data_IF_939496120611
#
_entry.id   IF_939496120611
#
_cell.length_a   1.000
_cell.length_b   1.000
_cell.length_c   1.000
_cell.angle_alpha   90.00
_cell.angle_beta   90.00
_cell.angle_gamma   90.00
#
_symmetry.space_group_name_H-M   'P 1'
#
loop_
_entity.id
_entity.type
_entity.pdbx_description
1 polymer ?
#
# COMPACT_ATOMS: atom_id res chain seq x y z
N UNK A 1 30.16 -7.38 -3.29
CA UNK A 1 28.92 -7.89 -4.12
C UNK A 1 27.90 -6.29 -5.01
N UNK A 2 27.94 -6.11 -6.50
CA UNK A 2 27.32 -5.11 -6.93
C UNK A 2 25.70 -5.26 -6.19
N UNK A 3 25.48 -3.97 -5.99
CA UNK A 3 23.57 -3.70 -5.44
C UNK A 3 22.73 -4.48 -6.56
N UNK A 4 23.20 -4.09 -7.96
CA UNK A 4 22.02 -4.66 -9.12
C UNK A 4 22.65 -5.82 -9.44
N UNK A 5 23.33 -6.70 -8.85
CA UNK A 5 23.41 -8.31 -8.83
C UNK A 5 22.77 -9.23 -7.80
N UNK A 6 22.52 -8.16 -6.65
CA UNK A 6 21.83 -8.77 -5.12
C UNK A 6 20.33 -8.51 -5.54
N UNK A 7 20.18 -7.28 -6.67
CA UNK A 7 18.86 -7.38 -6.72
C UNK A 7 18.31 -8.05 -7.53
N UNK A 8 18.97 -8.53 -8.62
CA UNK A 8 18.83 -9.37 -9.34
C UNK A 8 18.95 -10.92 -8.91
N UNK A 9 19.51 -11.26 -7.90
CA UNK A 9 19.27 -12.25 -7.48
C UNK A 9 18.18 -12.51 -6.77
N UNK A 10 17.83 -11.73 -5.67
CA UNK A 10 16.40 -11.26 -4.73
C UNK A 10 15.46 -11.64 -5.51
N UNK A 11 15.46 -11.19 -6.61
CA UNK A 11 14.21 -11.28 -7.50
C UNK A 11 14.18 -12.20 -7.99
N UNK A 12 15.07 -13.24 -8.33
CA UNK A 12 14.71 -14.98 -9.09
C UNK A 12 14.57 -15.23 -7.92
N UNK A 13 14.78 -15.45 -6.67
CA UNK A 13 14.19 -15.88 -5.38
C UNK A 13 12.52 -15.49 -5.01
N UNK A 14 12.44 -14.48 -5.51
CA UNK A 14 11.54 -14.07 -4.88
C UNK A 14 10.25 -14.31 -5.87
N UNK A 15 9.93 -13.73 -6.79
CA UNK A 15 9.25 -13.72 -7.57
C UNK A 15 8.10 -15.69 -7.64
N UNK A 16 9.15 -16.49 -7.70
CA UNK A 16 8.47 -17.76 -7.80
C UNK A 16 7.23 -18.14 -6.42
N UNK A 17 7.80 -17.45 -5.16
CA UNK A 17 7.70 -17.54 -4.10
C UNK A 17 6.20 -16.77 -4.14
N UNK A 18 6.19 -15.22 -4.66
CA UNK A 18 4.81 -14.87 -4.68
C UNK A 18 3.92 -15.28 -5.94
N UNK A 19 4.50 -15.52 -7.05
CA UNK A 19 3.42 -16.01 -7.98
C UNK A 19 3.09 -17.50 -7.21
N UNK A 20 3.62 -17.92 -6.56
CA UNK A 20 2.59 -19.36 -6.42
C UNK A 20 1.42 -18.78 -5.13
N UNK A 21 1.91 -17.99 -4.37
CA UNK A 21 0.78 -17.53 -3.41
C UNK A 21 -0.20 -16.24 -3.73
N UNK A 22 -0.13 -16.06 -5.30
CA UNK A 22 -1.19 -15.18 -5.74
C UNK A 22 -0.34 -13.35 -5.86
N UNK A 23 0.57 -13.32 -5.40
CA UNK A 23 1.65 -12.09 -5.96
C UNK A 23 2.26 -11.55 -6.72
N UNK A 24 1.85 -10.55 -6.92
CA UNK A 24 3.58 -9.93 -8.05
C UNK A 24 4.10 -9.27 -7.55
N UNK A 25 5.24 -9.02 -8.20
CA UNK A 25 6.75 -8.40 -7.55
C UNK A 25 6.54 -7.03 -8.19
N UNK A 26 6.00 -5.82 -7.37
CA UNK A 26 5.97 -4.63 -7.74
C UNK A 26 7.45 -3.77 -7.89
N UNK A 27 8.17 -3.71 -7.05
CA UNK A 27 9.49 -3.30 -7.01
C UNK A 27 10.19 -4.27 -5.68
N UNK A 28 12.01 -3.66 -5.57
CA UNK A 28 12.51 -3.96 -4.73
C UNK A 28 13.60 -3.15 -4.93
N UNK A 29 13.87 -2.61 -3.59
CA UNK A 29 14.55 -1.76 -3.03
C UNK A 29 15.77 -1.79 -2.11
N UNK A 30 17.29 -1.78 -2.63
CA UNK A 30 17.88 -2.40 -1.75
C UNK A 30 19.03 -0.69 -1.48
N UNK A 31 19.09 -0.55 -0.44
CA UNK A 31 19.63 0.67 0.16
C UNK A 31 20.01 1.27 1.70
N UNK A 32 21.31 1.37 2.01
CA UNK A 32 21.81 2.22 2.91
C UNK A 32 20.52 3.19 3.76
N UNK A 33 19.95 3.13 4.83
CA UNK A 33 19.39 4.22 5.53
C UNK A 33 19.65 4.41 6.50
N UNK A 34 19.13 5.28 7.64
CA UNK A 34 19.70 5.92 8.51
C UNK A 34 20.13 4.50 9.61
N UNK A 35 19.11 3.65 10.17
CA UNK A 35 19.56 2.41 10.63
C UNK A 35 19.78 1.15 10.27
N UNK A 36 20.60 1.44 9.31
CA UNK A 36 21.25 0.61 8.06
C UNK A 36 21.31 0.08 6.78
N UNK A 37 21.28 -1.19 6.29
CA UNK A 37 20.96 -1.49 5.43
C UNK A 37 19.45 -1.83 4.93
N UNK A 38 18.74 -1.79 3.96
CA UNK A 38 17.16 -2.16 4.34
C UNK A 38 16.77 -2.88 2.55
N UNK A 39 16.51 -4.16 2.87
CA UNK A 39 15.71 -4.62 1.92
C UNK A 39 14.62 -4.03 1.57
N UNK A 40 13.77 -3.71 0.72
CA UNK A 40 12.28 -3.32 1.09
C UNK A 40 11.88 -4.47 -0.34
N UNK A 41 10.66 -4.76 -0.17
CA UNK A 41 10.29 -5.64 -1.06
C UNK A 41 8.77 -4.83 -1.41
N UNK A 42 8.19 -4.64 -2.57
CA UNK A 42 7.01 -4.03 -2.89
C UNK A 42 6.25 -5.32 -3.57
N UNK A 43 5.15 -5.55 -3.18
CA UNK A 43 4.01 -6.78 -3.50
C UNK A 43 2.46 -6.21 -3.66
N UNK A 44 1.53 -7.07 -4.82
CA UNK A 44 0.95 -6.47 -5.01
C UNK A 44 -0.41 -8.23 -5.34
N UNK A 45 -1.38 -8.12 -5.31
CA UNK A 45 -2.13 -8.83 -6.37
C UNK A 45 -1.95 -9.50 -7.54
N UNK A 46 -2.00 -10.70 -8.18
CA UNK A 46 -1.66 -10.73 -9.44
C UNK A 46 -3.45 -10.41 -9.70
N UNK A 47 -4.38 -10.76 -9.67
CA UNK A 47 -5.56 -10.93 -10.40
C UNK A 47 -6.38 -10.13 -9.95
N UNK A 48 -6.68 -10.50 -8.08
CA UNK A 48 -7.56 -10.05 -6.99
C UNK A 48 -7.81 -7.88 -7.02
N UNK A 49 -8.93 -8.32 -6.97
CA UNK A 49 -9.38 -6.96 -6.46
C UNK A 49 -9.63 -6.80 -5.01
N UNK A 50 -8.96 -5.30 -4.51
CA UNK A 50 -8.87 -5.65 -3.63
C UNK A 50 -7.54 -4.77 -3.18
N UNK A 51 -6.60 -4.78 -1.57
CA UNK A 51 -5.79 -4.65 -0.99
C UNK A 51 -4.60 -6.04 -0.04
N UNK A 52 -3.84 -5.84 -0.59
CA UNK A 52 -2.58 -6.88 0.43
C UNK A 52 -3.13 -6.25 1.66
N UNK A 53 -3.40 -7.15 2.75
CA UNK A 53 -3.35 -6.77 3.71
C UNK A 53 -1.84 -6.84 4.45
N UNK A 54 -1.51 -6.17 5.87
CA UNK A 54 -0.79 -6.23 7.00
C UNK A 54 0.23 -7.46 7.19
N UNK A 55 -1.11 -8.28 7.28
CA UNK A 55 -0.77 -9.90 7.56
C UNK A 55 -0.63 -10.32 6.52
N UNK A 56 -1.06 -10.48 5.37
CA UNK A 56 -0.25 -10.51 4.27
C UNK A 56 1.74 -10.40 4.04
N UNK A 57 1.73 -9.02 4.15
CA UNK A 57 3.32 -8.61 3.80
C UNK A 57 3.57 -9.41 5.28
N UNK A 58 3.34 -9.55 6.54
CA UNK A 58 4.22 -10.41 7.70
C UNK A 58 4.08 -11.50 7.39
N UNK A 59 3.37 -12.57 6.33
CA UNK A 59 3.15 -13.77 5.98
C UNK A 59 4.66 -13.93 5.12
N UNK A 60 4.42 -12.83 4.04
CA UNK A 60 5.29 -12.46 2.57
C UNK A 60 7.05 -12.66 3.40
N UNK A 61 7.14 -11.70 4.65
CA UNK A 61 8.35 -11.00 5.13
C UNK A 61 9.22 -12.48 5.90
N UNK A 62 8.18 -13.10 6.61
CA UNK A 62 8.46 -14.35 7.14
C UNK A 62 9.44 -15.45 6.46
N UNK A 63 8.34 -15.55 5.58
CA UNK A 63 8.78 -16.72 4.29
C UNK A 63 10.06 -16.29 3.66
N UNK A 64 10.18 -15.15 3.19
CA UNK A 64 10.93 -14.67 2.04
C UNK A 64 12.26 -14.84 3.15
N UNK A 65 12.68 -13.95 4.23
CA UNK A 65 13.50 -14.00 5.28
C UNK A 65 14.14 -15.35 5.33
N UNK A 66 13.23 -16.54 5.88
CA UNK A 66 14.18 -17.45 5.87
C UNK A 66 14.64 -18.01 4.70
N UNK A 67 14.13 -17.85 3.43
CA UNK A 67 14.56 -18.36 2.68
C UNK A 67 15.78 -17.73 2.03
N UNK A 68 16.06 -16.18 2.23
CA UNK A 68 17.21 -15.24 2.31
C UNK A 68 18.45 -16.11 2.92
N UNK A 69 18.10 -16.20 4.41
CA UNK A 69 19.11 -16.78 5.03
C UNK A 69 19.87 -17.87 4.54
N UNK A 70 18.74 -18.82 4.36
CA UNK A 70 19.12 -20.45 3.17
C UNK A 70 19.83 -20.03 1.91
N UNK A 71 20.05 -19.00 1.25
CA UNK A 71 20.34 -18.52 0.31
C UNK A 71 21.65 -17.59 0.33
N UNK A 72 22.02 -16.99 1.47
CA UNK A 72 22.68 -16.05 1.78
C UNK A 72 23.40 -14.94 0.55
N UNK A 73 22.13 -14.63 0.20
CA UNK A 73 22.86 -14.09 -1.11
C UNK A 73 22.92 -12.26 -0.37
N UNK A 74 22.68 -11.54 1.11
CA UNK A 74 22.84 -10.82 1.26
C UNK A 74 24.06 -10.27 2.30
N UNK A 75 25.42 -9.68 1.57
CA UNK A 75 26.35 -9.68 1.97
C UNK A 75 26.31 -8.67 3.57
N UNK A 76 25.67 -7.71 4.19
CA UNK A 76 25.29 -7.63 5.06
C UNK A 76 24.30 -7.78 5.79
N UNK A 77 24.49 -6.99 7.29
CA UNK A 77 23.17 -7.14 7.89
C UNK A 77 22.20 -5.85 7.13
N UNK A 78 20.85 -6.31 7.65
CA UNK A 78 19.93 -5.60 7.16
C UNK A 78 18.78 -6.31 7.47
N UNK A 79 17.70 -5.39 7.10
CA UNK A 79 16.37 -5.13 7.66
C UNK A 79 15.37 -5.50 6.24
N UNK A 80 14.50 -6.41 6.45
CA UNK A 80 13.55 -6.85 5.40
C UNK A 80 12.03 -6.22 5.32
N UNK A 81 11.63 -5.65 4.90
CA UNK A 81 10.75 -4.64 5.01
C UNK A 81 9.09 -5.13 3.79
N UNK A 82 8.41 -6.20 3.91
CA UNK A 82 7.29 -6.14 2.81
C UNK A 82 6.09 -4.85 2.99
N UNK A 83 5.82 -4.79 1.80
CA UNK A 83 4.94 -3.63 1.83
C UNK A 83 4.34 -3.48 0.29
N UNK A 84 3.39 -2.99 0.44
CA UNK A 84 1.94 -3.29 -0.63
C UNK A 84 2.04 -1.36 -1.23
N UNK A 85 1.67 -0.93 -2.82
CA UNK A 85 1.42 0.15 -2.82
C UNK A 85 -0.44 0.18 -2.65
N UNK A 86 -0.70 -1.65 -2.25
CA UNK A 86 -2.27 -1.23 -1.96
C UNK A 86 -2.80 -0.80 -0.46
N UNK A 87 -1.85 -0.62 0.40
CA UNK A 87 -1.62 -0.44 1.72
C UNK A 87 -2.05 0.78 1.75
N UNK A 88 -1.31 1.87 0.85
CA UNK A 88 -1.55 3.66 1.08
C UNK A 88 -2.02 3.58 -0.38
N UNK A 89 -2.99 3.36 -1.32
CA UNK A 89 -3.04 3.34 -2.41
C UNK A 89 -3.66 5.00 -2.32
N UNK A 90 -3.02 5.45 -3.79
CA UNK A 90 -3.83 7.21 -3.80
C UNK A 90 -5.39 6.68 -4.95
N UNK A 91 -6.18 7.75 -4.45
CA UNK A 91 -7.22 7.55 -4.92
C UNK A 91 -7.37 9.22 -6.32
N UNK A 92 -7.30 8.67 -7.13
CA UNK A 92 -6.96 9.55 -8.30
C UNK A 92 -8.34 10.46 -8.74
N UNK A 93 -8.82 8.99 -9.03
CA UNK A 93 -10.61 9.11 -10.25
C UNK A 93 -11.39 9.17 -9.56
N UNK A 94 -12.84 9.43 -10.18
CA UNK A 94 -13.60 8.85 -9.72
C UNK A 94 -14.25 7.62 -9.59
N UNK A 95 -13.72 6.90 -10.15
CA UNK A 95 -13.78 5.70 -10.35
C UNK A 95 -12.92 4.74 -9.32
N UNK A 96 -12.14 5.54 -8.63
CA UNK A 96 -11.17 4.93 -7.57
C UNK A 96 -12.44 4.89 -6.23
N UNK A 97 -13.52 5.92 -5.91
CA UNK A 97 -14.06 6.06 -5.09
C UNK A 97 -15.22 5.47 -5.16
N UNK A 98 -15.67 5.14 -6.04
CA UNK A 98 -16.60 4.13 -6.31
C UNK A 98 -16.10 2.87 -6.24
N UNK A 99 -14.96 2.56 -6.95
CA UNK A 99 -14.33 0.65 -6.57
C UNK A 99 -13.90 0.58 -5.10
N UNK A 100 -13.66 1.51 -4.40
CA UNK A 100 -12.87 1.57 -3.02
C UNK A 100 -14.24 2.01 -1.99
N UNK A 101 -15.60 1.74 -2.07
CA UNK A 101 -16.60 2.19 -1.18
C UNK A 101 -16.50 1.07 -0.27
N UNK A 102 -17.07 1.58 1.01
CA UNK A 102 -16.90 0.35 2.25
C UNK A 102 -15.59 0.56 2.63
N UNK A 103 -14.60 1.17 2.26
CA UNK A 103 -13.25 1.21 2.92
C UNK A 103 -12.67 2.41 3.60
N UNK A 104 -11.43 2.29 4.34
CA UNK A 104 -11.33 3.79 5.00
C UNK A 104 -10.70 4.40 4.41
N UNK A 105 -10.62 6.00 4.23
CA UNK A 105 -9.64 6.55 3.44
C UNK A 105 -9.60 8.24 4.65
N UNK A 106 -8.95 8.80 4.05
CA UNK A 106 -7.82 9.97 4.12
C UNK A 106 -8.32 11.13 3.03
N UNK A 107 -8.63 11.88 3.05
CA UNK A 107 -9.01 12.71 1.58
C UNK A 107 -8.58 14.28 2.67
N UNK A 108 -8.25 14.99 1.62
CA UNK A 108 -7.75 16.12 2.04
C UNK A 108 -8.05 17.19 1.02
N UNK A 109 -8.84 18.69 1.58
CA UNK A 109 -9.32 19.52 0.41
C UNK A 109 -8.86 20.76 -0.05
N UNK A 110 -8.60 21.59 -1.07
CA UNK A 110 -8.28 22.88 -1.15
C UNK A 110 -8.64 23.53 -0.38
N UNK A 111 -9.99 23.52 -0.11
CA UNK A 111 -10.73 24.82 0.23
C UNK A 111 -11.53 23.96 1.73
N UNK A 112 -11.90 24.36 2.54
CA UNK A 112 -12.85 24.01 3.76
C UNK A 112 -14.25 23.80 2.66
N UNK A 113 -14.31 22.63 2.93
CA UNK A 113 -16.17 21.87 2.94
C UNK A 113 -16.57 21.36 4.81
N UNK A 114 -17.57 22.55 4.25
CA UNK A 114 -18.57 22.02 5.83
C UNK A 114 -17.41 22.45 7.07
N UNK A 115 -16.38 23.59 7.42
CA UNK A 115 -15.93 23.90 8.44
C UNK A 115 -14.37 23.43 8.37
N UNK A 116 -14.01 22.27 7.44
CA UNK A 116 -13.08 21.45 7.46
C UNK A 116 -12.12 21.39 5.70
N UNK A 117 -11.19 21.01 6.31
CA UNK A 117 -10.13 20.34 5.09
C UNK A 117 -9.50 19.04 5.33
N UNK A 118 -9.52 18.11 6.30
CA UNK A 118 -9.19 16.78 6.50
C UNK A 118 -10.35 16.15 6.93
N UNK A 119 -10.37 14.53 6.17
CA UNK A 119 -11.71 14.12 6.16
C UNK A 119 -11.39 12.34 6.70
N UNK A 120 -11.73 11.70 7.65
CA UNK A 120 -10.97 10.84 7.65
C UNK A 120 -12.30 9.75 8.10
N UNK A 121 -12.50 8.70 7.57
CA UNK A 121 -13.92 7.65 7.49
C UNK A 121 -14.03 6.81 6.44
N UNK A 122 -15.03 6.31 6.80
CA UNK A 122 -15.05 5.09 6.01
C UNK A 122 -15.98 5.63 4.50
N UNK A 123 -15.38 5.07 3.12
CA UNK A 123 -15.87 5.71 1.74
C UNK A 123 -17.24 5.14 1.90
N UNK A 124 -18.29 5.93 1.76
CA UNK A 124 -19.24 5.70 1.25
C UNK A 124 -19.59 5.21 -0.43
N UNK A 125 -19.09 5.93 -1.18
CA UNK A 125 -18.99 6.31 -2.51
C UNK A 125 -18.97 7.15 -3.23
N UNK A 126 -18.94 7.87 -4.86
CA UNK A 126 -19.24 8.64 -5.38
C UNK A 126 -19.83 8.55 -6.41
N UNK A 127 -20.95 9.96 -6.87
CA UNK A 127 -22.23 9.59 -7.62
C UNK A 127 -22.35 11.28 -7.92
N UNK A 128 -22.16 11.60 -8.99
CA UNK A 128 -22.60 12.52 -9.71
C UNK A 128 -21.83 13.71 -9.35
N UNK A 129 -20.08 13.49 -9.72
CA UNK A 129 -19.02 14.22 -8.78
C UNK A 129 -19.02 14.53 -7.86
N UNK A 130 -19.87 13.80 -6.66
CA UNK A 130 -19.32 14.22 -4.83
C UNK A 130 -19.10 13.07 -4.66
N UNK A 131 -18.51 12.84 -3.98
CA UNK A 131 -17.87 11.60 -2.54
C UNK A 131 -18.18 12.11 -1.43
N UNK A 132 -18.96 10.88 -1.01
CA UNK A 132 -19.48 10.67 0.45
C UNK A 132 -18.61 9.78 1.56
N UNK A 133 -18.58 10.37 2.24
CA UNK A 133 -17.68 9.39 3.96
C UNK A 133 -18.19 10.31 4.72
N UNK A 134 -18.49 8.92 5.86
CA UNK A 134 -18.98 9.13 7.02
C UNK A 134 -17.96 9.38 7.96
N UNK A 135 -17.56 10.27 8.60
CA UNK A 135 -16.48 10.54 9.57
C UNK A 135 -16.95 10.22 11.10
N UNK A 136 -16.23 9.35 11.65
CA UNK A 136 -16.97 8.80 12.89
C UNK A 136 -16.99 9.67 13.91
N UNK A 137 -18.04 9.89 14.78
CA UNK A 137 -18.56 10.81 15.64
C UNK A 137 -18.92 12.26 14.55
N UNK A 138 -18.75 12.33 13.52
CA UNK A 138 -19.20 13.52 13.25
C UNK A 138 -20.00 13.19 11.95
N UNK A 139 -20.70 12.43 11.59
CA UNK A 139 -21.33 12.32 10.55
C UNK A 139 -21.32 12.21 9.15
N UNK A 140 -22.00 11.92 8.24
CA UNK A 140 -22.07 12.07 6.74
C UNK A 140 -21.46 13.26 6.17
N UNK A 141 -20.49 13.41 5.35
CA UNK A 141 -19.65 14.98 4.96
C UNK A 141 -20.16 14.23 3.19
N UNK A 142 -20.28 15.54 2.16
CA UNK A 142 -20.34 15.18 0.76
C UNK A 142 -19.57 16.23 0.41
N UNK A 143 -18.59 15.39 -0.38
CA UNK A 143 -17.48 16.21 -0.74
C UNK A 143 -16.83 16.65 -2.76
N UNK A 144 -17.06 17.51 -2.92
CA UNK A 144 -16.92 17.74 -4.56
C UNK A 144 -15.91 17.15 -5.07
N UNK A 145 -15.63 16.51 -5.72
CA UNK A 145 -14.43 15.45 -6.25
C UNK A 145 -13.54 16.88 -6.93
N UNK A 146 -13.97 18.21 -7.38
CA UNK A 146 -13.11 18.93 -7.35
C UNK A 146 -12.47 19.62 -6.73
N UNK A 147 -12.78 19.37 -5.49
CA UNK A 147 -12.54 19.96 -4.21
C UNK A 147 -11.37 19.34 -3.41
N UNK A 148 -10.96 18.10 -3.54
CA UNK A 148 -9.95 16.87 -3.35
C UNK A 148 -8.68 17.25 -3.68
N UNK A 149 -7.38 17.60 -2.97
CA UNK A 149 -6.32 18.09 -3.02
C UNK A 149 -5.81 16.61 -3.35
N UNK A 150 -5.95 15.88 -2.04
CA UNK A 150 -5.46 14.56 -2.42
C UNK A 150 -6.36 13.05 -1.43
N UNK A 151 -6.32 12.24 -1.89
CA UNK A 151 -7.13 10.92 -1.41
C UNK A 151 -6.40 9.58 -0.95
N UNK A 152 -6.12 9.65 0.10
CA UNK A 152 -5.92 7.66 0.09
C UNK A 152 -6.47 7.00 1.62
N UNK A 153 -6.31 5.59 0.37
CA UNK A 153 -6.46 4.70 1.05
C UNK A 153 -6.18 4.47 2.50
N UNK A 154 -6.79 4.14 3.81
CA UNK A 154 -6.04 4.02 4.83
C UNK A 154 -5.38 2.60 5.43
N UNK A 155 -4.61 2.50 6.10
CA UNK A 155 -4.27 0.62 6.43
C UNK A 155 -5.19 0.37 6.99
N UNK A 156 -5.80 -0.61 6.36
CA UNK A 156 -6.55 -1.83 7.71
C UNK A 156 -5.80 -2.75 8.16
N UNK A 157 -6.08 -2.39 9.62
CA UNK A 157 -5.35 -3.55 10.98
C UNK A 157 -6.21 -4.88 10.74
N UNK A 158 -5.81 -6.02 10.58
CA UNK A 158 -6.44 -7.10 10.02
C UNK A 158 -6.07 -7.80 12.15
#
# INVERSE_FOLDING_TARGET
>A
MDRGVILHRVEGILRPLLNAEGFSLVDVEYKREQGGWVLRVFIDFIDKEGSVTLEDCARVSREFGQLLDVEDIIPTSYQLEVSSPGLDRPLKKEEDFVKYSGRKVRIKTKEQVSGRRNFKGALLGCTEGKVMVKVEGSGVFTIPFSAILKANLEIELN
#
